data_IF_089907280231
#
_entry.id   IF_089907280231
#
_cell.length_a   1.000
_cell.length_b   1.000
_cell.length_c   1.000
_cell.angle_alpha   90.00
_cell.angle_beta   90.00
_cell.angle_gamma   90.00
#
_symmetry.space_group_name_H-M   'P 1'
#
loop_
_entity.id
_entity.type
_entity.pdbx_description
1 polymer ?
#
# COMPACT_ATOMS: atom_id res chain seq x y z
N UNK A 1 9.76 -8.96 -8.48
CA UNK A 1 8.80 -8.47 -8.91
C UNK A 1 9.19 -6.65 -7.86
N UNK A 2 8.41 -5.96 -8.45
CA UNK A 2 8.20 -4.60 -7.58
C UNK A 2 7.11 -4.41 -6.38
N UNK A 3 7.65 -3.91 -5.20
CA UNK A 3 6.66 -3.92 -4.27
C UNK A 3 6.72 -2.69 -3.51
N UNK A 4 5.25 -2.10 -3.22
CA UNK A 4 5.74 -0.69 -2.62
C UNK A 4 4.60 -0.68 -1.21
N UNK A 5 4.67 0.02 -0.21
CA UNK A 5 3.99 0.21 0.73
C UNK A 5 3.26 1.86 0.67
N UNK A 6 1.97 1.33 1.22
CA UNK A 6 0.95 2.40 1.08
C UNK A 6 0.14 2.88 2.19
N UNK A 7 0.90 1.87 3.33
CA UNK A 7 0.45 2.25 4.78
C UNK A 7 1.07 1.20 5.64
N UNK A 8 0.76 1.67 7.17
CA UNK A 8 0.35 0.91 7.83
C UNK A 8 -0.56 1.00 8.96
N UNK A 9 -1.41 0.10 8.71
CA UNK A 9 -2.87 0.58 9.73
C UNK A 9 -2.94 -0.63 10.85
N UNK A 10 -3.57 -0.06 11.95
CA UNK A 10 -3.96 -0.71 13.43
C UNK A 10 -4.54 -2.22 13.24
N UNK A 11 -4.98 -2.61 11.52
CA UNK A 11 -5.87 -3.56 11.91
C UNK A 11 -5.88 -4.31 10.37
N UNK A 12 -6.07 -5.15 10.07
CA UNK A 12 -6.38 -5.79 8.71
C UNK A 12 -7.83 -4.86 7.96
N UNK A 13 -8.69 -5.17 8.61
CA UNK A 13 -10.22 -4.09 8.63
C UNK A 13 -9.47 -2.59 7.70
N UNK A 14 -9.07 -2.20 8.92
CA UNK A 14 -8.17 -0.64 8.50
C UNK A 14 -7.31 -0.94 7.08
N UNK A 15 -6.47 -1.28 7.18
CA UNK A 15 -5.91 -1.76 6.13
C UNK A 15 -6.98 -1.97 4.65
N UNK A 16 -8.15 -2.52 4.63
CA UNK A 16 -8.81 -2.79 3.74
C UNK A 16 -9.40 -1.76 3.63
N UNK A 17 -9.73 -0.90 4.23
CA UNK A 17 -10.73 0.08 3.97
C UNK A 17 -9.81 1.44 3.18
N UNK A 18 -8.71 1.15 3.61
CA UNK A 18 -7.67 2.04 3.30
C UNK A 18 -7.43 2.05 1.57
N UNK A 19 -7.20 0.74 1.49
CA UNK A 19 -7.03 0.05 -0.14
C UNK A 19 -7.75 0.46 -0.84
N UNK A 20 -9.70 0.16 -0.18
CA UNK A 20 -10.61 0.63 -1.36
C UNK A 20 -10.89 2.13 -1.30
N UNK A 21 -10.82 3.06 -0.51
CA UNK A 21 -10.55 4.34 -0.95
C UNK A 21 -9.52 4.93 -1.92
N UNK A 22 -8.14 4.04 -1.73
CA UNK A 22 -6.97 4.47 -2.88
C UNK A 22 -7.45 3.96 -4.06
N UNK A 23 -8.00 2.78 -4.57
CA UNK A 23 -8.72 2.22 -5.64
C UNK A 23 -9.41 3.20 -6.28
N UNK A 24 -10.23 3.60 -5.50
CA UNK A 24 -11.84 4.59 -5.92
C UNK A 24 -11.08 5.82 -6.09
N UNK A 25 -9.94 6.37 -5.92
CA UNK A 25 -9.37 7.70 -6.16
C UNK A 25 -8.42 7.24 -7.25
N UNK A 26 -8.15 6.27 -7.63
CA UNK A 26 -6.37 5.86 -8.76
C UNK A 26 -6.87 4.59 -8.91
N UNK A 27 -7.24 4.20 -10.11
CA UNK A 27 -7.99 3.37 -10.71
C UNK A 27 -6.57 1.95 -10.72
N UNK A 28 -6.08 2.95 -11.53
CA UNK A 28 -4.41 2.11 -11.67
C UNK A 28 -3.89 1.43 -10.36
N UNK A 29 -4.42 1.53 -9.39
CA UNK A 29 -3.89 0.16 -7.93
C UNK A 29 -4.64 -0.88 -8.45
N UNK A 30 -5.47 -0.99 -9.04
CA UNK A 30 -6.42 -2.09 -9.00
C UNK A 30 -5.54 -3.20 -9.91
N UNK A 31 -4.87 -2.96 -10.51
CA UNK A 31 -3.91 -3.84 -11.49
C UNK A 31 -3.02 -4.28 -10.35
N UNK A 32 -2.42 -3.60 -9.41
CA UNK A 32 -1.48 -4.51 -8.64
C UNK A 32 -1.89 -5.30 -7.69
N UNK A 33 -1.66 -6.34 -7.12
CA UNK A 33 -1.77 -7.58 -6.39
C UNK A 33 -1.04 -6.83 -4.49
N UNK A 34 -2.67 -6.68 -4.03
CA UNK A 34 -2.62 -6.33 -2.84
C UNK A 34 -2.41 -7.62 -1.89
N UNK A 35 -1.52 -7.00 -0.62
CA UNK A 35 -1.10 -8.16 0.50
C UNK A 35 -0.97 -7.00 1.48
N UNK A 36 -1.95 -7.58 2.88
CA UNK A 36 -2.32 -7.32 4.10
C UNK A 36 -0.61 -8.26 4.69
N UNK A 37 0.21 -7.19 5.58
CA UNK A 37 1.35 -7.44 6.04
C UNK A 37 1.50 -7.34 7.40
N UNK A 38 0.84 -8.75 8.38
CA UNK A 38 1.00 -8.36 9.75
C UNK A 38 2.81 -7.77 10.09
N UNK A 39 3.03 -6.97 10.92
CA UNK A 39 4.11 -6.41 11.65
C UNK A 39 3.97 -6.15 13.07
N UNK A 40 4.87 -6.56 13.93
CA UNK A 40 5.23 -6.19 15.08
C UNK A 40 6.29 -5.59 15.13
N UNK A 41 6.39 -4.36 15.95
CA UNK A 41 7.32 -3.14 15.95
C UNK A 41 7.38 -3.06 17.38
N UNK A 42 8.43 -3.29 18.24
CA UNK A 42 7.92 -3.15 19.79
C UNK A 42 7.29 -3.75 20.47
N UNK A 43 6.35 -3.56 20.65
CA UNK A 43 5.17 -4.27 21.64
C UNK A 43 3.90 -3.59 20.44
N UNK A 44 3.59 -3.16 19.49
CA UNK A 44 3.06 -2.87 18.54
C UNK A 44 2.60 -3.64 17.57
N UNK A 45 1.55 -3.82 17.20
CA UNK A 45 0.90 -4.56 15.88
C UNK A 45 0.78 -3.65 14.96
N UNK A 46 0.84 -3.95 13.54
CA UNK A 46 0.72 -3.41 12.82
C UNK A 46 -0.02 -4.09 11.63
N UNK A 47 -0.59 -3.82 10.55
CA UNK A 47 -0.95 -4.44 9.30
C UNK A 47 -0.61 -3.46 8.22
N UNK A 48 0.43 -4.15 7.81
CA UNK A 48 0.77 -3.12 6.47
C UNK A 48 0.59 -3.36 5.36
N UNK A 49 0.03 -1.92 4.49
CA UNK A 49 -0.56 -2.23 3.14
C UNK A 49 0.10 -2.29 2.08
N UNK A 50 0.77 -3.19 1.57
CA UNK A 50 1.50 -3.57 0.19
C UNK A 50 0.65 -3.82 -1.21
N UNK A 51 1.54 -3.54 -2.26
CA UNK A 51 0.72 -3.87 -3.45
C UNK A 51 1.91 -4.10 -4.11
N UNK A 52 2.00 -5.62 -5.07
CA UNK A 52 2.91 -5.76 -6.22
C UNK A 52 2.15 -5.71 -7.57
N UNK A 53 3.62 -5.72 -8.57
CA UNK A 53 3.12 -5.81 -9.79
C UNK A 53 4.21 -5.29 -10.55
N UNK A 54 3.76 -5.70 -11.78
CA UNK A 54 4.49 -4.62 -12.76
C UNK A 54 4.25 -2.78 -13.09
N UNK A 55 5.34 -2.14 -12.90
CA UNK A 55 5.39 -0.71 -13.04
C UNK A 55 4.60 -0.24 -11.57
N UNK A 56 4.73 -0.77 -10.70
CA UNK A 56 4.78 -0.45 -8.92
C UNK A 56 5.22 0.61 -8.79
N UNK A 57 6.81 0.31 -8.95
CA UNK A 57 7.74 2.03 -8.43
C UNK A 57 7.28 3.31 -9.20
N UNK A 58 6.64 3.08 -10.69
CA UNK A 58 6.56 4.04 -11.20
C UNK A 58 4.96 4.84 -10.64
N UNK A 59 4.36 4.20 -10.51
CA UNK A 59 2.55 4.09 -10.22
C UNK A 59 3.07 4.99 -8.40
N UNK A 60 4.07 4.28 -7.94
CA UNK A 60 4.35 5.10 -6.14
C UNK A 60 4.93 6.14 -6.17
N UNK A 61 5.81 6.73 -7.46
CA UNK A 61 6.50 7.76 -7.89
C UNK A 61 5.06 9.18 -8.40
N UNK A 62 3.88 8.54 -8.71
CA UNK A 62 3.18 9.27 -9.34
C UNK A 62 2.35 9.52 -8.04
N UNK A 63 1.86 8.66 -7.11
CA UNK A 63 1.26 8.63 -5.77
C UNK A 63 1.89 9.53 -5.00
N UNK A 64 3.01 9.65 -4.52
CA UNK A 64 3.57 11.16 -3.96
C UNK A 64 3.83 11.85 -4.47
N UNK A 65 3.71 12.04 -6.25
CA UNK A 65 3.25 13.50 -6.73
C UNK A 65 2.04 14.00 -6.41
N UNK A 66 1.09 13.10 -6.44
CA UNK A 66 -0.30 13.44 -5.52
C UNK A 66 -0.69 13.71 -4.00
N UNK A 67 0.57 13.78 -3.99
CA UNK A 67 0.08 13.76 -2.51
C UNK A 67 -0.29 12.79 -1.21
N UNK A 68 0.05 11.81 -2.37
CA UNK A 68 -0.27 10.21 -1.30
C UNK A 68 0.72 9.39 -0.56
N UNK A 69 0.41 9.23 0.23
CA UNK A 69 1.91 8.02 0.65
C UNK A 69 2.39 6.95 0.11
N UNK A 70 3.24 6.84 -0.41
CA UNK A 70 4.22 5.67 -0.86
C UNK A 70 5.21 5.57 -0.68
N UNK A 71 6.10 4.22 -0.41
CA UNK A 71 6.90 4.04 -0.71
C UNK A 71 7.83 2.72 -1.35
N UNK A 72 8.63 2.85 -1.94
CA UNK A 72 9.26 1.21 -2.68
C UNK A 72 9.80 0.36 -1.41
N UNK A 73 9.20 -0.72 -1.36
CA UNK A 73 9.81 -1.97 -0.63
C UNK A 73 11.30 -2.56 -1.51
N UNK A 74 12.01 -2.25 -0.93
CA UNK A 74 13.27 -2.46 -1.63
C UNK A 74 14.14 -3.99 -0.95
#
# INVERSE_FOLDING_TARGET
GETIQLAAAGSAEEAGAHWRRLVGKRAELAALQVAFVPAVVGSRRYVRLRASGPGAFATCSQLRGAGIDCFKVL
#
